data_IF_919165853376
#
_entry.id   IF_919165853376
#
_cell.length_a   1.000
_cell.length_b   1.000
_cell.length_c   1.000
_cell.angle_alpha   90.00
_cell.angle_beta   90.00
_cell.angle_gamma   90.00
#
_symmetry.space_group_name_H-M   'P 1'
#
loop_
_entity.id
_entity.type
_entity.pdbx_description
1 polymer ?
#
# COMPACT_ATOMS: atom_id res chain seq x y z
N UNK A 1 -7.86 -6.26 -26.37
CA UNK A 1 -5.86 -6.45 -26.12
C UNK A 1 -5.82 -7.31 -24.74
N UNK A 2 -5.57 -6.77 -23.95
CA UNK A 2 -5.75 -6.86 -22.25
C UNK A 2 -6.41 -8.37 -22.19
N UNK A 3 -7.88 -8.24 -22.37
CA UNK A 3 -8.60 -9.63 -21.83
C UNK A 3 -7.95 -10.60 -23.17
N UNK A 4 -7.43 -10.83 -23.93
CA UNK A 4 -7.05 -11.69 -24.93
C UNK A 4 -5.79 -12.06 -24.27
N UNK A 5 -4.54 -11.88 -24.00
CA UNK A 5 -3.89 -11.90 -23.12
C UNK A 5 -4.15 -12.40 -21.71
N UNK A 6 -5.01 -12.02 -20.96
CA UNK A 6 -5.42 -12.54 -19.80
C UNK A 6 -6.15 -14.07 -19.35
N UNK A 7 -6.97 -13.95 -21.44
CA UNK A 7 -7.52 -15.60 -21.33
C UNK A 7 -6.48 -16.87 -22.10
N UNK A 8 -5.43 -16.22 -22.43
CA UNK A 8 -4.34 -16.88 -23.15
C UNK A 8 -3.48 -17.43 -22.22
N UNK A 9 -3.27 -16.52 -20.97
CA UNK A 9 -2.35 -16.80 -20.13
C UNK A 9 -2.89 -17.72 -19.15
N UNK A 10 -4.70 -17.66 -19.08
CA UNK A 10 -5.02 -19.08 -17.77
C UNK A 10 -5.10 -20.28 -18.31
N UNK A 11 -5.00 -20.33 -20.17
CA UNK A 11 -4.63 -21.34 -20.59
C UNK A 11 -3.39 -22.12 -20.73
N UNK A 12 -2.20 -21.56 -20.47
CA UNK A 12 -0.50 -21.83 -20.15
C UNK A 12 -0.25 -22.30 -19.16
N UNK A 13 -1.20 -23.08 -17.96
CA UNK A 13 -0.63 -23.34 -16.51
C UNK A 13 0.72 -24.55 -16.53
N UNK A 14 1.45 -24.52 -17.16
CA UNK A 14 2.60 -25.72 -16.85
C UNK A 14 3.86 -24.81 -16.65
N UNK A 15 4.07 -25.92 -14.75
CA UNK A 15 5.16 -24.45 -13.93
C UNK A 15 6.23 -23.84 -14.34
N UNK A 16 7.04 -24.71 -15.52
CA UNK A 16 8.28 -24.30 -15.65
C UNK A 16 8.06 -22.68 -17.09
N UNK A 17 6.77 -22.88 -17.62
CA UNK A 17 6.05 -21.88 -18.71
C UNK A 17 5.69 -20.50 -17.51
N UNK A 18 5.09 -20.50 -16.59
CA UNK A 18 4.64 -19.75 -16.01
C UNK A 18 6.20 -18.78 -14.80
N UNK A 19 6.71 -19.59 -14.87
CA UNK A 19 8.22 -18.57 -13.93
C UNK A 19 8.67 -18.17 -14.72
N UNK A 20 9.14 -18.62 -16.51
CA UNK A 20 10.06 -18.24 -17.10
C UNK A 20 8.85 -16.71 -17.47
N UNK A 21 7.26 -16.70 -17.58
CA UNK A 21 6.25 -15.94 -18.21
C UNK A 21 6.68 -14.93 -17.09
N UNK A 22 6.30 -15.19 -15.69
CA UNK A 22 6.70 -13.42 -14.48
C UNK A 22 7.91 -13.05 -14.82
N UNK A 23 9.08 -14.24 -15.21
CA UNK A 23 10.39 -13.10 -15.26
C UNK A 23 10.46 -12.08 -16.65
N UNK A 24 9.56 -12.25 -17.57
CA UNK A 24 9.33 -11.09 -18.50
C UNK A 24 8.86 -10.18 -18.20
N UNK A 25 7.58 -10.42 -17.37
CA UNK A 25 6.75 -9.46 -16.77
C UNK A 25 7.61 -8.48 -15.68
N UNK A 26 8.41 -9.12 -14.85
CA UNK A 26 9.07 -8.65 -13.97
C UNK A 26 9.84 -7.68 -14.52
N UNK A 27 10.46 -8.32 -15.80
CA UNK A 27 11.75 -7.52 -16.80
C UNK A 27 10.86 -6.01 -17.16
N UNK A 28 9.89 -6.47 -18.08
CA UNK A 28 8.88 -5.52 -18.46
C UNK A 28 9.05 -4.37 -17.79
N UNK A 29 8.35 -4.42 -15.76
CA UNK A 29 8.45 -3.46 -15.17
C UNK A 29 9.62 -3.38 -14.84
N UNK A 30 10.66 -3.57 -15.08
CA UNK A 30 12.07 -2.85 -14.52
C UNK A 30 12.34 -1.74 -15.28
N UNK A 31 11.87 -2.45 -17.02
CA UNK A 31 12.41 -1.48 -17.80
C UNK A 31 11.66 0.03 -17.86
N UNK A 32 10.19 -0.47 -17.66
CA UNK A 32 9.60 0.89 -17.57
C UNK A 32 9.91 1.57 -16.28
N UNK A 33 10.17 1.27 -14.60
CA UNK A 33 10.63 1.88 -14.01
C UNK A 33 11.95 2.93 -14.06
N UNK A 34 12.93 2.11 -14.91
CA UNK A 34 13.68 2.72 -15.68
C UNK A 34 13.53 3.81 -16.24
N UNK A 35 13.03 3.80 -17.44
CA UNK A 35 12.38 4.80 -17.96
C UNK A 35 11.73 5.86 -17.17
N UNK A 36 11.03 5.52 -16.41
CA UNK A 36 10.45 6.23 -15.18
C UNK A 36 11.28 7.33 -14.65
N UNK A 37 12.39 6.59 -14.11
CA UNK A 37 13.11 7.11 -13.34
C UNK A 37 13.89 8.28 -14.05
N UNK A 38 14.40 8.10 -15.26
CA UNK A 38 15.22 8.75 -16.28
C UNK A 38 14.60 9.94 -16.77
N UNK A 39 12.90 9.68 -16.84
CA UNK A 39 12.11 11.03 -17.31
C UNK A 39 11.96 11.88 -15.83
N UNK A 40 12.52 11.35 -14.61
CA UNK A 40 12.09 12.14 -13.41
C UNK A 40 13.05 13.03 -13.37
N UNK A 41 14.62 12.40 -13.79
CA UNK A 41 15.70 13.32 -13.47
C UNK A 41 16.10 14.50 -14.47
N UNK A 42 14.98 14.41 -15.62
CA UNK A 42 15.48 15.22 -16.83
C UNK A 42 14.58 16.90 -16.30
N UNK A 43 14.85 18.18 -16.15
CA UNK A 43 14.56 19.16 -16.20
C UNK A 43 12.90 19.36 -16.38
N UNK A 44 12.62 19.39 -17.92
CA UNK A 44 11.76 18.95 -18.47
C UNK A 44 10.50 17.95 -18.52
N UNK A 45 10.15 17.19 -17.97
CA UNK A 45 9.73 15.81 -17.72
C UNK A 45 8.37 15.48 -18.66
N UNK A 46 8.74 14.45 -19.16
CA UNK A 46 7.75 14.15 -20.83
C UNK A 46 6.50 13.67 -19.95
N UNK A 47 5.26 14.06 -19.43
CA UNK A 47 4.27 13.91 -18.56
C UNK A 47 3.42 12.51 -19.65
N UNK A 48 3.46 12.94 -20.85
CA UNK A 48 2.90 11.65 -21.47
C UNK A 48 3.58 10.64 -21.67
N UNK A 49 4.78 10.61 -21.13
CA UNK A 49 5.64 9.61 -21.43
C UNK A 49 5.61 8.70 -20.06
N UNK A 50 5.56 9.55 -19.10
CA UNK A 50 5.54 9.37 -17.74
C UNK A 50 3.81 8.36 -17.29
N UNK A 51 3.10 9.23 -18.06
CA UNK A 51 1.86 8.38 -17.80
C UNK A 51 1.30 7.14 -18.57
N UNK A 52 2.44 7.04 -19.67
CA UNK A 52 2.31 5.48 -20.71
C UNK A 52 2.93 4.52 -19.83
N UNK A 53 3.95 4.74 -19.39
CA UNK A 53 4.70 4.00 -18.65
C UNK A 53 4.03 3.53 -16.90
N UNK A 54 3.45 4.63 -16.26
CA UNK A 54 2.38 4.31 -15.21
C UNK A 54 1.14 3.11 -15.82
N UNK A 55 0.44 3.29 -16.68
CA UNK A 55 -0.66 2.75 -17.01
C UNK A 55 0.54 1.44 -17.28
N UNK A 56 1.14 0.99 -18.13
CA UNK A 56 2.11 0.22 -18.30
C UNK A 56 2.03 -0.98 -17.21
N UNK A 57 2.89 -0.18 -16.12
CA UNK A 57 3.17 -0.78 -14.77
C UNK A 57 1.91 -0.89 -13.92
N UNK A 58 1.01 -0.27 -13.89
CA UNK A 58 -0.96 -0.66 -13.59
C UNK A 58 -1.27 -2.03 -14.10
N UNK A 59 -0.51 -1.83 -15.12
CA UNK A 59 -1.24 -2.62 -16.45
C UNK A 59 -0.57 -4.38 -15.93
N UNK A 60 0.61 -4.32 -15.60
CA UNK A 60 1.59 -5.50 -15.44
C UNK A 60 1.23 -6.06 -13.68
N UNK A 61 1.21 -5.28 -13.05
CA UNK A 61 0.76 -5.90 -12.00
C UNK A 61 -0.86 -6.04 -11.68
N UNK A 62 -1.37 -5.58 -12.19
CA UNK A 62 -2.69 -6.92 -12.67
C UNK A 62 -2.47 -7.93 -12.99
N UNK A 63 -2.31 -8.54 -13.95
CA UNK A 63 -1.64 -9.51 -14.96
C UNK A 63 -0.72 -10.34 -13.20
N UNK A 64 0.07 -9.99 -12.46
CA UNK A 64 0.79 -10.53 -11.42
C UNK A 64 -0.08 -10.76 -10.43
N UNK A 65 -1.05 -9.76 -9.94
CA UNK A 65 -2.18 -10.07 -9.19
C UNK A 65 -3.08 -11.25 -9.43
N UNK A 66 -3.44 -11.29 -10.64
CA UNK A 66 -4.23 -12.69 -11.06
C UNK A 66 -3.72 -13.68 -11.07
N UNK A 67 -2.32 -14.07 -10.93
CA UNK A 67 -1.51 -14.93 -11.34
C UNK A 67 -0.66 -15.09 -9.67
N UNK A 68 -1.66 -14.29 -9.17
CA UNK A 68 -0.72 -14.72 -7.21
C UNK A 68 0.83 -14.39 -7.36
N UNK A 69 0.78 -13.56 -8.03
CA UNK A 69 2.71 -13.75 -8.34
C UNK A 69 3.17 -12.02 -8.22
N UNK A 70 2.72 -11.34 -7.74
CA UNK A 70 3.28 -9.67 -7.52
C UNK A 70 3.50 -9.41 -6.22
N UNK A 71 4.36 -10.17 -5.23
CA UNK A 71 4.96 -10.22 -4.26
C UNK A 71 6.21 -9.53 -4.53
N UNK A 72 7.25 -9.94 -5.65
CA UNK A 72 8.54 -9.42 -6.44
C UNK A 72 8.26 -8.00 -6.49
N UNK A 73 7.44 -7.71 -7.71
CA UNK A 73 7.06 -6.40 -7.75
C UNK A 73 7.05 -4.84 -6.43
N UNK A 74 5.73 -5.90 -5.84
CA UNK A 74 5.54 -5.10 -4.02
C UNK A 74 7.33 -4.46 -3.74
N UNK A 75 8.08 -6.00 -3.57
CA UNK A 75 9.62 -5.94 -3.16
C UNK A 75 10.20 -4.31 -4.33
N UNK A 76 10.03 -4.59 -5.09
CA UNK A 76 10.85 -3.60 -5.89
C UNK A 76 10.08 -2.24 -5.97
N UNK A 77 8.59 -2.00 -5.88
CA UNK A 77 7.94 -0.96 -5.98
C UNK A 77 8.06 0.07 -4.48
N UNK A 78 8.22 -1.05 -3.58
CA UNK A 78 8.37 -0.81 -2.04
C UNK A 78 9.90 0.27 -1.61
N UNK A 79 10.88 -0.48 -2.38
CA UNK A 79 12.20 0.37 -2.61
C UNK A 79 12.80 0.93 -3.29
N UNK A 80 11.91 1.98 -4.08
CA UNK A 80 12.07 2.77 -5.06
C UNK A 80 11.70 4.61 -4.41
N UNK A 81 12.88 4.40 -3.29
CA UNK A 81 12.98 5.42 -2.52
C UNK A 81 13.83 6.78 -3.47
N UNK A 82 14.57 6.41 -3.79
CA UNK A 82 15.42 7.51 -4.76
C UNK A 82 14.20 8.00 -5.86
N UNK A 83 13.19 7.26 -6.29
CA UNK A 83 12.10 7.90 -7.17
C UNK A 83 10.70 8.71 -5.92
N UNK A 84 10.81 7.86 -5.00
CA UNK A 84 9.57 8.70 -4.18
C UNK A 84 10.49 10.11 -3.92
N UNK A 85 11.80 10.78 -3.91
CA UNK A 85 12.29 11.71 -3.45
C UNK A 85 12.13 12.26 -5.14
N UNK A 86 12.32 12.17 -6.05
CA UNK A 86 12.19 12.99 -7.20
C UNK A 86 10.67 13.34 -7.45
N UNK A 87 9.87 12.40 -6.99
CA UNK A 87 8.78 12.42 -7.53
C UNK A 87 8.02 13.85 -7.10
N UNK A 88 8.41 14.47 -5.38
CA UNK A 88 8.21 15.61 -4.91
C UNK A 88 8.27 16.83 -6.37
N UNK A 89 9.75 17.04 -6.86
CA UNK A 89 10.69 18.00 -7.69
C UNK A 89 9.57 17.99 -9.08
N UNK A 90 8.93 17.03 -9.32
CA UNK A 90 8.06 16.80 -10.67
C UNK A 90 6.96 17.43 -10.28
N UNK A 91 6.43 18.22 -11.64
CA UNK A 91 4.89 18.74 -11.80
C UNK A 91 4.29 17.93 -11.83
N UNK A 92 3.22 18.13 -10.55
CA UNK A 92 1.80 17.46 -10.03
C UNK A 92 0.98 16.52 -11.47
N UNK A 93 0.91 17.88 -12.58
CA UNK A 93 0.40 17.63 -13.43
C UNK A 93 0.75 16.06 -14.58
N UNK A 94 2.40 15.81 -14.01
CA UNK A 94 3.24 14.71 -14.82
C UNK A 94 3.09 13.50 -13.52
N UNK A 95 3.48 13.71 -12.70
CA UNK A 95 3.39 12.36 -11.56
C UNK A 95 2.81 11.95 -10.69
N UNK A 96 1.38 12.69 -10.87
CA UNK A 96 0.14 12.14 -10.42
C UNK A 96 0.10 10.52 -11.12
N UNK A 97 0.28 10.25 -12.19
CA UNK A 97 0.37 9.04 -12.91
C UNK A 97 1.06 7.78 -12.10
N UNK A 98 2.47 7.99 -11.35
CA UNK A 98 2.60 7.12 -10.27
C UNK A 98 2.31 7.29 -9.04
N UNK A 99 1.94 8.32 -8.38
CA UNK A 99 0.67 7.72 -7.28
C UNK A 99 -0.49 7.02 -7.55
N UNK A 100 -1.27 6.90 -8.52
CA UNK A 100 -2.20 6.11 -9.34
C UNK A 100 -1.20 4.84 -9.08
N UNK A 101 -0.05 4.26 -9.16
CA UNK A 101 0.10 2.79 -9.23
C UNK A 101 0.60 2.69 -7.86
N UNK A 102 0.92 3.20 -6.79
CA UNK A 102 0.73 2.97 -5.17
C UNK A 102 -0.52 2.91 -5.01
N UNK A 103 -1.78 3.65 -5.56
CA UNK A 103 -2.81 3.60 -4.54
C UNK A 103 -2.96 2.35 -5.02
N UNK A 104 -2.63 1.96 -6.18
CA UNK A 104 -3.13 0.09 -7.11
C UNK A 104 -3.07 -0.69 -5.91
N UNK A 105 -1.83 -0.73 -5.38
CA UNK A 105 -0.56 -1.49 -4.41
C UNK A 105 -1.90 -1.67 -3.30
N UNK A 106 -2.17 -0.58 -2.62
CA UNK A 106 -2.50 -0.38 -1.68
C UNK A 106 -4.17 -1.00 -1.49
N UNK A 107 -4.55 -0.64 -3.02
CA UNK A 107 -6.18 -1.53 -3.04
C UNK A 107 -6.16 -2.83 -3.04
N UNK A 108 -4.95 -3.12 -3.77
CA UNK A 108 -4.84 -4.63 -3.94
C UNK A 108 -4.07 -5.53 -2.50
N UNK A 109 -3.68 -4.92 -1.98
CA UNK A 109 -3.24 -5.37 -0.48
C UNK A 109 -4.56 -4.99 0.81
N UNK A 110 -5.25 -4.15 0.74
CA UNK A 110 -6.69 -3.78 1.48
C UNK A 110 -7.35 -5.26 0.97
N UNK A 111 -7.88 -5.85 -0.47
CA UNK A 111 -8.53 -6.68 -1.36
C UNK A 111 -7.56 -8.21 -0.38
N UNK A 112 -6.79 -8.16 -0.56
CA UNK A 112 -5.75 -9.12 0.08
C UNK A 112 -5.66 -9.62 -1.56
N UNK A 113 -5.55 -9.84 -2.58
CA UNK A 113 -5.24 -9.84 -3.76
C UNK A 113 -3.39 -9.71 -4.15
N UNK A 114 -3.51 -8.98 -2.99
CA UNK A 114 -1.43 -8.57 -3.26
C UNK A 114 -1.51 -8.86 -1.58
N UNK A 115 -0.17 -10.00 -1.34
CA UNK A 115 -0.32 -10.82 -0.10
C UNK A 115 1.79 -10.13 0.20
N UNK A 116 2.39 -9.16 0.15
CA UNK A 116 3.44 -8.79 0.49
C UNK A 116 3.96 -9.08 1.81
N UNK A 117 4.91 -9.55 2.10
CA UNK A 117 5.53 -9.60 3.81
C UNK A 117 5.34 -8.36 4.60
N UNK A 118 4.94 -8.82 5.82
CA UNK A 118 5.40 -7.24 6.78
C UNK A 118 6.10 -6.02 6.28
N UNK A 119 7.43 -6.48 6.40
CA UNK A 119 8.10 -5.91 6.36
C UNK A 119 8.58 -4.87 4.49
N UNK A 120 7.54 -5.78 4.07
CA UNK A 120 7.60 -4.75 2.89
C UNK A 120 6.24 -3.92 2.63
N UNK A 121 5.56 -4.57 3.33
CA UNK A 121 4.25 -3.14 3.71
C UNK A 121 4.36 -2.14 4.54
N UNK A 122 5.49 -2.64 5.85
CA UNK A 122 6.26 -1.18 6.24
C UNK A 122 6.77 -0.10 4.96
N UNK A 123 7.76 -1.32 4.65
CA UNK A 123 8.59 -0.06 3.61
C UNK A 123 7.96 0.98 2.69
N UNK A 124 6.69 -0.58 2.10
CA UNK A 124 5.82 0.93 1.10
C UNK A 124 5.12 1.92 2.07
N UNK A 125 4.57 1.45 3.28
CA UNK A 125 3.78 2.54 3.55
C UNK A 125 5.11 3.75 4.05
N UNK A 126 6.14 3.54 4.55
CA UNK A 126 7.69 4.73 4.62
C UNK A 126 8.01 5.34 3.37
N UNK A 127 8.07 5.21 2.25
CA UNK A 127 8.63 5.19 1.39
C UNK A 127 7.45 5.90 0.61
N UNK A 128 6.34 5.86 0.70
CA UNK A 128 5.24 6.15 -0.73
C UNK A 128 4.09 6.72 -0.32
N UNK A 129 3.76 6.46 1.13
CA UNK A 129 2.59 7.29 1.69
C UNK A 129 2.22 8.78 1.59
N UNK A 130 3.66 9.68 1.89
CA UNK A 130 3.31 10.82 1.64
C UNK A 130 3.67 11.63 0.73
N UNK A 131 4.43 10.92 -0.42
CA UNK A 131 4.07 10.99 -1.48
C UNK A 131 2.39 11.13 -2.57
N UNK A 132 2.03 10.03 -1.88
CA UNK A 132 0.81 9.60 -2.24
C UNK A 132 -0.40 10.90 -1.51
N UNK A 133 0.00 11.48 -0.72
CA UNK A 133 -0.86 12.28 0.74
C UNK A 133 -0.74 13.53 -0.01
N UNK A 134 0.40 13.90 -0.99
CA UNK A 134 0.09 15.41 -1.54
C UNK A 134 0.23 15.64 -2.85
N UNK A 135 -0.50 14.19 -3.66
CA UNK A 135 -0.70 14.51 -4.72
C UNK A 135 -2.77 13.80 -4.62
N UNK A 136 -3.12 13.28 -3.63
CA UNK A 136 -4.20 13.11 -3.35
C UNK A 136 -5.50 13.80 -3.33
N UNK A 137 -5.59 15.02 -3.26
CA UNK A 137 -6.35 16.20 -4.03
C UNK A 137 -6.61 15.91 -5.45
N UNK A 138 -5.60 15.59 -6.23
CA UNK A 138 -5.51 15.93 -7.81
C UNK A 138 -6.06 14.04 -7.95
N UNK A 139 -5.62 13.07 -7.58
CA UNK A 139 -6.46 11.65 -7.84
C UNK A 139 -7.59 12.02 -7.74
N UNK A 140 -8.67 12.70 -6.47
CA UNK A 140 -9.59 12.52 -6.23
C UNK A 140 -10.46 13.42 -7.35
N UNK A 141 -9.80 14.61 -7.75
CA UNK A 141 -10.99 15.43 -8.49
C UNK A 141 -10.29 15.65 -9.93
N UNK A 142 -8.87 14.88 -10.44
CA UNK A 142 -8.65 15.44 -11.18
C UNK A 142 -8.87 13.60 -12.39
N UNK A 143 -8.72 12.60 -11.48
CA UNK A 143 -8.88 11.40 -12.19
C UNK A 143 -10.48 10.89 -12.19
N UNK A 144 -11.21 10.48 -13.01
CA UNK A 144 -12.42 10.46 -12.98
C UNK A 144 -13.10 8.70 -12.47
N UNK A 145 -11.94 7.73 -12.52
CA UNK A 145 -11.58 6.63 -12.37
C UNK A 145 -11.03 6.07 -10.95
N UNK A 146 -11.18 7.61 -10.38
CA UNK A 146 -10.29 6.87 -8.70
C UNK A 146 -11.16 6.73 -7.97
N UNK A 147 -11.13 6.01 -7.32
CA UNK A 147 -12.40 5.58 -5.93
C UNK A 147 -11.02 5.72 -4.40
N UNK A 148 -11.12 6.82 -4.18
CA UNK A 148 -10.65 7.45 -2.94
C UNK A 148 -10.78 5.95 -1.71
N UNK A 149 -12.19 6.20 -1.54
CA UNK A 149 -12.43 5.08 -0.70
C UNK A 149 -11.85 3.64 -0.52
N UNK A 150 -11.89 3.41 -2.06
CA UNK A 150 -10.98 2.22 -1.92
C UNK A 150 -9.74 2.04 -1.89
N UNK A 151 -8.80 3.13 -1.98
CA UNK A 151 -7.37 3.68 -1.47
C UNK A 151 -7.48 3.92 -0.30
N UNK A 152 -8.13 4.61 0.59
CA UNK A 152 -8.35 4.98 1.95
C UNK A 152 -8.12 3.40 2.67
N UNK A 153 -9.14 2.54 2.48
CA UNK A 153 -9.29 1.44 2.97
C UNK A 153 -8.56 0.47 2.68
N UNK A 154 -7.81 0.46 1.38
CA UNK A 154 -6.33 -0.26 1.57
C UNK A 154 -5.20 0.00 2.00
N UNK A 155 -4.62 1.19 2.28
CA UNK A 155 -3.86 2.16 3.14
C UNK A 155 -4.39 1.74 4.57
N UNK A 156 -5.81 2.06 4.96
CA UNK A 156 -6.06 1.59 6.66
C UNK A 156 -5.69 0.23 6.83
N UNK A 157 -6.25 -0.81 6.40
CA UNK A 157 -5.75 -2.15 6.30
C UNK A 157 -4.51 -2.58 6.07
N UNK A 158 -3.56 -2.16 5.05
CA UNK A 158 -2.29 -2.32 5.33
C UNK A 158 -1.63 -1.79 6.77
N UNK A 159 -2.34 -0.50 6.99
CA UNK A 159 -1.37 -0.15 8.22
C UNK A 159 -1.96 -1.09 9.86
N UNK A 160 -2.78 -1.39 9.62
CA UNK A 160 -3.69 -2.40 10.76
C UNK A 160 -2.93 -3.32 10.74
N UNK A 161 -2.14 -4.33 9.78
CA UNK A 161 -1.51 -5.56 9.57
C UNK A 161 -0.17 -5.19 10.25
N UNK A 162 0.21 -4.54 10.63
CA UNK A 162 1.61 -3.83 11.35
C UNK A 162 1.44 -4.14 12.67
N UNK A 163 3.22 -4.04 13.24
CA UNK A 163 3.06 -4.13 14.69
C UNK A 163 2.49 -2.89 15.37
N UNK A 164 2.09 -2.40 16.76
CA UNK A 164 1.12 -1.29 17.15
C UNK A 164 2.41 0.00 17.13
N UNK A 165 3.61 -0.46 17.63
CA UNK A 165 4.90 0.69 17.12
C UNK A 165 4.39 1.81 16.13
N UNK A 166 4.50 0.93 14.82
CA UNK A 166 4.51 1.06 13.42
C UNK A 166 3.08 1.65 13.43
N UNK A 167 1.83 0.97 13.58
CA UNK A 167 0.55 1.65 13.13
C UNK A 167 0.48 3.08 14.21
N UNK A 168 1.25 3.23 15.26
CA UNK A 168 1.10 4.92 16.18
C UNK A 168 2.42 5.78 15.54
N UNK A 169 3.11 4.99 15.52
CA UNK A 169 3.62 6.24 13.96
C UNK A 169 3.34 6.44 13.01
N UNK A 170 2.72 5.57 12.35
CA UNK A 170 1.80 6.26 11.04
C UNK A 170 1.07 7.23 11.13
N UNK A 171 -0.01 6.43 12.03
CA UNK A 171 -1.59 7.07 12.27
C UNK A 171 -1.12 8.49 13.08
N UNK A 172 -0.27 8.10 13.68
CA UNK A 172 0.10 9.94 14.21
C UNK A 172 0.87 11.06 13.32
N UNK A 173 1.71 10.31 12.13
CA UNK A 173 2.29 10.85 11.55
C UNK A 173 0.66 11.41 10.30
N UNK A 174 -0.09 10.66 9.88
CA UNK A 174 -1.48 10.75 9.14
C UNK A 174 -2.18 12.17 10.23
N UNK A 175 -2.48 12.05 11.45
CA UNK A 175 -3.38 12.59 12.07
C UNK A 175 -2.60 14.19 12.08
N UNK A 176 -1.37 14.42 12.20
CA UNK A 176 -0.84 15.94 11.83
C UNK A 176 -0.80 16.14 10.58
N UNK A 177 -0.88 15.54 9.90
CA UNK A 177 -1.36 15.72 8.03
C UNK A 177 -2.67 16.97 7.95
N UNK A 178 -3.43 15.59 8.90
CA UNK A 178 -5.07 15.62 8.41
C UNK A 178 -5.57 17.04 9.56
N UNK A 179 -5.31 17.15 10.16
CA UNK A 179 -5.21 18.27 10.97
C UNK A 179 -4.62 19.67 10.53
N UNK A 180 -3.41 19.51 10.06
CA UNK A 180 -2.76 20.95 9.23
C UNK A 180 -3.54 21.42 7.89
N UNK A 181 -3.67 20.12 7.29
CA UNK A 181 -3.70 19.83 5.32
C UNK A 181 -5.72 19.77 5.27
N UNK A 182 -6.29 19.56 6.57
CA UNK A 182 -7.73 19.09 6.14
C UNK A 182 -8.06 17.87 4.90
N UNK A 183 -8.92 18.10 4.11
CA UNK A 183 -9.18 16.97 3.63
C UNK A 183 -8.46 16.73 2.31
N UNK A 184 -7.12 17.24 2.09
CA UNK A 184 -6.58 17.20 1.05
C UNK A 184 -5.74 16.03 0.98
N UNK A 185 -5.95 15.04 2.41
CA UNK A 185 -4.73 13.71 2.02
C UNK A 185 -5.90 12.59 2.53
N UNK A 186 -5.40 11.48 2.41
CA UNK A 186 -7.12 10.23 2.43
C UNK A 186 -7.27 10.08 3.69
N UNK A 187 -7.98 9.76 3.97
CA UNK A 187 -9.22 10.03 5.55
C UNK A 187 -8.99 8.67 5.96
N UNK A 188 -8.12 8.49 7.05
CA UNK A 188 -7.64 7.46 7.27
C UNK A 188 -8.38 7.09 9.09
N UNK A 189 -9.41 7.56 9.31
CA UNK A 189 -9.98 7.93 10.59
C UNK A 189 -10.59 6.79 10.93
N UNK A 190 -10.66 5.90 10.00
CA UNK A 190 -11.82 4.57 10.60
C UNK A 190 -10.12 3.05 10.63
N UNK A 191 -9.24 3.62 10.47
CA UNK A 191 -7.73 2.89 10.56
C UNK A 191 -7.18 3.03 11.79
N UNK A 192 -7.53 4.33 12.34
CA UNK A 192 -7.25 5.47 13.54
C UNK A 192 -7.96 4.64 14.88
N UNK A 193 -9.26 4.93 14.46
CA UNK A 193 -9.93 4.04 15.38
C UNK A 193 -10.10 2.30 15.48
N UNK A 194 -9.91 1.99 14.81
CA UNK A 194 -9.82 0.57 14.69
C UNK A 194 -8.06 0.88 16.09
N UNK A 195 -7.36 1.07 15.71
CA UNK A 195 -5.60 1.37 16.56
C UNK A 195 -5.68 1.65 17.84
N UNK A 196 -6.83 2.68 18.20
CA UNK A 196 -6.68 3.54 18.56
C UNK A 196 -7.69 2.53 19.97
N UNK A 197 -9.12 2.20 19.84
CA UNK A 197 -9.52 1.11 20.35
C UNK A 197 -8.73 -0.67 21.05
N UNK A 198 -7.65 -0.27 20.06
CA UNK A 198 -6.94 -1.86 20.24
C UNK A 198 -5.54 -1.25 21.63
N UNK A 199 -5.09 -0.13 21.69
CA UNK A 199 -4.01 0.26 22.22
C UNK A 199 -4.66 0.89 23.37
N UNK A 200 -5.93 1.44 23.73
CA UNK A 200 -6.19 1.96 25.22
C UNK A 200 -7.02 1.69 25.33
N UNK A 201 -8.27 1.20 24.96
CA UNK A 201 -9.61 0.12 25.35
C UNK A 201 -8.87 -1.08 25.17
N UNK A 202 -8.93 -1.36 26.87
CA UNK A 202 -8.45 -2.76 27.54
C UNK A 202 -10.39 -3.45 27.40
N UNK A 203 -10.38 -4.70 26.89
CA UNK A 203 -11.57 -5.49 27.32
C UNK A 203 -11.51 -5.23 28.64
N UNK A 204 -12.78 -4.52 29.35
CA UNK A 204 -13.02 -4.81 30.41
C UNK A 204 -14.00 -5.68 30.62
N UNK A 205 -13.24 -7.01 30.86
CA UNK A 205 -13.06 -8.38 31.55
C UNK A 205 -12.17 -9.07 32.01
N UNK A 206 -12.10 -9.79 33.32
CA UNK A 206 -13.27 -10.13 34.54
C UNK A 206 -12.25 -9.99 35.87
N UNK A 207 -12.24 -8.72 36.82
CA UNK A 207 -12.44 -8.88 37.96
C UNK A 207 -13.23 -9.14 38.93
N UNK A 208 -13.80 -9.96 38.60
CA UNK A 208 -14.75 -10.37 40.06
C UNK A 208 -14.92 -11.88 39.90
N UNK A 209 -14.16 -12.44 40.25
CA UNK A 209 -14.62 -14.37 40.07
C UNK A 209 -13.39 -15.04 40.38
N UNK A 210 -13.52 -15.15 41.59
CA UNK A 210 -12.99 -17.08 42.03
C UNK A 210 -11.75 -15.91 43.11
N UNK A 211 -11.56 -16.06 43.97
CA UNK A 211 -10.73 -16.03 45.09
C UNK A 211 -11.06 -16.09 47.02
N UNK A 212 -11.89 -16.34 47.39
CA UNK A 212 -12.38 -16.27 48.81
C UNK A 212 -11.24 -17.76 49.32
N UNK A 213 -10.70 -17.42 50.01
CA UNK A 213 -9.46 -18.42 50.76
C UNK A 213 -10.51 -19.19 51.66
N UNK A 214 -9.88 -20.74 51.58
CA UNK A 214 -10.34 -21.72 52.45
C UNK A 214 -9.29 -21.38 53.70
N UNK A 215 -10.14 -20.76 54.77
CA UNK A 215 -9.49 -20.99 56.02
C UNK A 215 -9.21 -22.41 56.11
N UNK A 216 -8.34 -22.91 56.71
CA UNK A 216 -7.67 -24.18 57.48
C UNK A 216 -7.04 -23.72 58.56
N UNK A 217 -8.03 -23.52 59.87
CA UNK A 217 -7.80 -23.48 61.30
C UNK A 217 -6.96 -24.65 61.59
N UNK A 218 -5.69 -24.94 62.19
CA UNK A 218 -4.83 -25.88 62.95
C UNK A 218 -4.11 -25.20 63.60
N UNK A 219 -3.75 -25.25 64.77
CA UNK A 219 -2.99 -24.72 65.84
C UNK A 219 -4.07 -24.50 66.61
N UNK A 220 -4.12 -25.55 67.83
CA UNK A 220 -3.12 -26.22 69.46
C UNK A 220 -2.94 -24.66 70.43
N UNK A 221 -3.49 -24.95 71.27
CA UNK A 221 -3.08 -25.29 72.57
C UNK A 221 -4.20 -26.29 73.47
#
# INVERSE_FOLDING_TARGET
>A
MKSIVLKLLREQNGNNVAENFNETIYSSCRSCLDTVLSLFRQDESDAKQIGVEADNLTWLLDVLAERQAAEEFSVTWANQKELALLHEKVPLVSRYHISRVTSRLFVGIGRGELLPSKDTRLLLLTTWLQPLFKDYNWLQHGCRSFDGKLVEEGIGRTILTLPLEDQQRILMSWLGSFLNGGDGCPNLQRAFEVWWRRSFVRPYSDRQGNGVSQTDSTSKE
#
